data_IF_017003519238
#
_entry.id   IF_017003519238
#
_cell.length_a   1.000
_cell.length_b   1.000
_cell.length_c   1.000
_cell.angle_alpha   90.00
_cell.angle_beta   90.00
_cell.angle_gamma   90.00
#
_symmetry.space_group_name_H-M   'P 1'
#
loop_
_entity.id
_entity.type
_entity.pdbx_description
1 polymer ?
#
# COMPACT_ATOMS: atom_id res chain seq x y z
N UNK A 1 30.58 28.88 64.63
CA UNK A 1 31.23 28.74 63.62
C UNK A 1 30.17 27.00 63.29
N UNK A 2 29.61 27.11 62.28
CA UNK A 2 28.54 25.90 61.35
C UNK A 2 28.75 25.72 60.50
N UNK A 3 28.95 25.05 59.48
CA UNK A 3 29.15 25.16 57.90
C UNK A 3 27.80 23.95 58.29
N UNK A 4 26.92 24.16 56.52
CA UNK A 4 26.35 23.04 56.32
C UNK A 4 26.83 23.06 54.80
N UNK A 5 27.35 22.23 54.08
CA UNK A 5 27.39 20.71 53.42
C UNK A 5 26.49 21.28 52.31
N UNK A 6 27.14 21.33 50.86
CA UNK A 6 26.85 20.85 49.64
C UNK A 6 25.24 19.65 49.61
N UNK A 7 24.33 20.33 48.44
CA UNK A 7 23.57 19.70 47.78
C UNK A 7 23.31 20.18 46.47
N UNK A 8 24.73 19.63 45.24
CA UNK A 8 24.32 19.74 44.37
C UNK A 8 23.70 18.58 43.47
N UNK A 9 22.26 19.18 43.20
CA UNK A 9 21.22 18.22 42.74
C UNK A 9 22.04 17.72 41.18
N UNK A 10 22.57 16.67 40.88
CA UNK A 10 22.73 16.18 39.63
C UNK A 10 21.15 15.70 38.94
N UNK A 11 20.46 16.27 37.85
CA UNK A 11 19.71 16.35 37.23
C UNK A 11 20.34 14.74 36.26
N UNK A 12 19.64 13.68 36.02
CA UNK A 12 20.18 12.88 34.68
C UNK A 12 19.63 13.52 33.52
N UNK A 13 20.55 13.90 32.74
CA UNK A 13 19.98 14.32 31.11
C UNK A 13 18.86 12.85 30.49
N UNK A 14 18.15 12.58 30.95
CA UNK A 14 17.46 12.07 29.93
C UNK A 14 17.49 11.86 28.98
N UNK A 15 18.15 11.08 27.93
CA UNK A 15 18.28 10.66 26.66
C UNK A 15 17.12 10.43 26.36
N UNK A 16 16.38 10.61 25.10
CA UNK A 16 15.67 10.09 24.53
C UNK A 16 15.87 9.11 23.48
N UNK A 17 16.94 7.72 24.04
CA UNK A 17 17.02 6.54 23.18
C UNK A 17 15.53 5.82 23.36
N UNK A 18 14.64 6.38 22.92
CA UNK A 18 13.45 4.85 22.92
C UNK A 18 13.58 4.10 22.04
N UNK A 19 14.17 3.31 22.94
CA UNK A 19 14.58 1.73 23.19
C UNK A 19 12.98 1.55 21.93
N UNK A 20 12.60 1.28 21.20
CA UNK A 20 10.94 0.40 20.84
C UNK A 20 10.94 -0.70 21.12
N UNK A 21 10.45 -1.23 22.15
CA UNK A 21 9.91 -2.75 22.85
C UNK A 21 9.31 -2.64 21.54
N UNK A 22 9.28 -4.17 20.50
CA UNK A 22 8.57 -4.36 19.37
C UNK A 22 7.42 -4.95 19.87
N UNK A 23 6.74 -3.75 19.97
CA UNK A 23 4.92 -4.01 20.50
C UNK A 23 4.46 -5.32 19.98
N UNK A 24 3.95 -5.74 20.54
CA UNK A 24 2.82 -7.07 20.13
C UNK A 24 1.82 -6.53 19.68
N UNK A 25 1.07 -5.63 19.89
CA UNK A 25 0.15 -4.57 19.32
C UNK A 25 0.45 -3.71 18.29
N UNK A 26 -0.72 -3.53 17.65
CA UNK A 26 -0.63 -2.06 16.63
C UNK A 26 -0.16 -0.51 17.54
N UNK A 27 0.38 0.06 16.44
CA UNK A 27 0.58 1.45 16.97
C UNK A 27 -0.94 1.68 16.73
N UNK A 28 -1.38 2.96 17.92
CA UNK A 28 -2.42 3.19 17.66
C UNK A 28 -3.03 4.22 16.75
N UNK A 29 -2.18 5.11 15.87
CA UNK A 29 -2.80 5.75 14.57
C UNK A 29 -2.48 4.39 13.52
N UNK A 30 -2.15 3.35 13.55
CA UNK A 30 -2.42 2.45 12.65
C UNK A 30 -3.72 1.79 12.54
N UNK A 31 -4.51 1.39 14.12
CA UNK A 31 -5.67 1.30 15.15
C UNK A 31 -6.81 1.79 14.14
N UNK A 32 -6.32 3.50 14.44
CA UNK A 32 -7.45 4.38 14.14
C UNK A 32 -7.74 4.47 12.42
N UNK A 33 -6.58 4.24 11.87
CA UNK A 33 -7.22 4.16 10.08
C UNK A 33 -7.63 2.70 9.59
N UNK A 34 -7.81 1.96 10.38
CA UNK A 34 -8.15 0.47 9.89
C UNK A 34 -9.41 0.69 10.68
N UNK A 35 -10.37 -0.47 9.09
CA UNK A 35 -11.70 -1.05 10.24
C UNK A 35 -11.54 -1.78 10.86
N UNK A 36 -12.24 -1.77 12.13
CA UNK A 36 -12.44 -2.36 13.46
C UNK A 36 -12.14 -4.00 13.32
N UNK A 37 -12.26 -4.67 12.33
CA UNK A 37 -12.92 -6.14 11.82
C UNK A 37 -10.95 -6.44 11.59
N UNK A 38 -10.47 -5.58 10.72
CA UNK A 38 -8.94 -5.58 10.31
C UNK A 38 -8.13 -5.16 11.77
N UNK A 39 -7.99 -3.87 12.52
CA UNK A 39 -7.68 -4.01 13.36
C UNK A 39 -7.66 -4.91 14.17
N UNK A 40 -8.48 -5.76 14.95
CA UNK A 40 -8.56 -6.50 15.79
C UNK A 40 -8.33 -8.43 15.66
N UNK A 41 -7.89 -8.29 14.16
CA UNK A 41 -6.97 -9.19 13.50
C UNK A 41 -5.80 -9.58 13.98
N UNK A 42 -5.22 -10.76 14.96
CA UNK A 42 -3.81 -10.89 15.54
C UNK A 42 -3.30 -10.76 14.01
N UNK A 43 -3.30 -11.31 12.79
CA UNK A 43 -3.04 -10.76 11.32
C UNK A 43 -2.49 -9.86 11.12
N UNK A 44 -2.55 -8.86 11.62
CA UNK A 44 -2.51 -7.73 11.38
C UNK A 44 -1.48 -7.25 11.44
N UNK A 45 -0.55 -7.68 12.77
CA UNK A 45 0.84 -6.94 13.30
C UNK A 45 1.58 -7.63 12.77
N UNK A 46 1.97 -8.58 11.35
CA UNK A 46 3.25 -8.80 11.00
C UNK A 46 2.90 -8.30 9.77
N UNK A 47 1.66 -8.48 9.25
CA UNK A 47 1.53 -6.99 8.02
C UNK A 47 1.72 -5.91 8.08
N UNK A 48 1.18 -5.27 9.03
CA UNK A 48 1.84 -3.91 9.38
C UNK A 48 4.03 -3.93 9.20
N UNK A 49 3.83 -4.34 10.03
CA UNK A 49 5.45 -4.84 10.08
C UNK A 49 6.28 -5.04 9.12
N UNK A 50 5.93 -5.90 7.58
CA UNK A 50 6.34 -5.80 6.67
C UNK A 50 5.61 -4.76 5.92
N UNK A 51 4.51 -4.12 5.80
CA UNK A 51 4.46 -3.11 5.48
C UNK A 51 6.04 -1.58 5.74
N UNK A 52 6.04 -1.85 6.98
CA UNK A 52 6.67 -0.61 7.44
C UNK A 52 8.12 -0.73 6.81
N UNK A 53 8.81 -2.07 6.72
CA UNK A 53 10.09 -2.58 6.69
C UNK A 53 9.86 -1.68 4.98
N UNK A 54 8.97 -2.05 3.82
CA UNK A 54 9.35 -0.96 2.94
C UNK A 54 9.49 0.03 2.39
N UNK A 55 9.19 0.89 3.98
CA UNK A 55 9.34 2.34 3.46
C UNK A 55 10.56 3.05 4.48
N UNK A 56 11.25 4.45 4.63
CA UNK A 56 12.13 5.29 5.26
C UNK A 56 11.43 5.30 7.06
N UNK A 57 10.63 5.60 6.77
CA UNK A 57 9.80 5.78 8.16
C UNK A 57 8.28 5.44 8.09
N UNK A 58 7.84 5.40 9.98
CA UNK A 58 6.53 5.34 10.27
C UNK A 58 5.57 5.72 9.51
N UNK A 59 5.65 7.33 9.28
CA UNK A 59 5.00 8.40 8.66
C UNK A 59 4.68 7.63 7.52
N UNK A 60 6.01 7.32 6.72
CA UNK A 60 5.80 7.16 5.02
C UNK A 60 4.88 5.63 5.01
N UNK A 61 4.82 4.65 5.88
CA UNK A 61 4.20 3.68 5.86
C UNK A 61 2.90 3.76 6.76
N UNK A 62 2.42 4.59 7.19
CA UNK A 62 1.25 5.22 7.57
C UNK A 62 0.51 6.33 6.52
N UNK A 63 1.12 6.36 5.99
CA UNK A 63 0.61 7.28 4.52
C UNK A 63 0.55 6.56 3.72
N UNK A 64 1.11 5.19 2.73
CA UNK A 64 1.19 4.57 2.49
C UNK A 64 -0.51 3.53 2.37
N UNK A 65 -0.37 3.37 3.94
CA UNK A 65 -1.74 2.20 4.44
C UNK A 65 -3.07 2.90 4.37
N UNK A 66 -2.73 4.40 4.80
CA UNK A 66 -4.05 5.13 4.03
C UNK A 66 -4.59 5.62 3.52
N UNK A 67 -3.53 5.70 2.21
CA UNK A 67 -4.02 5.65 0.69
C UNK A 67 -4.89 4.63 0.56
N UNK A 68 -4.00 2.94 0.96
CA UNK A 68 -4.80 1.71 0.82
C UNK A 68 -4.45 0.82 1.80
N UNK A 69 -5.71 0.76 3.04
CA UNK A 69 -5.95 0.05 3.90
C UNK A 69 -5.93 -1.79 3.49
N UNK A 70 -6.41 -2.45 2.37
CA UNK A 70 -6.40 -3.25 1.74
C UNK A 70 -4.98 -4.29 1.95
N UNK A 71 -3.83 -3.28 1.60
CA UNK A 71 -2.50 -4.17 2.46
C UNK A 71 -2.10 -4.83 3.21
N UNK A 72 -2.46 -4.80 4.20
CA UNK A 72 -2.68 -5.11 5.56
C UNK A 72 -4.09 -5.97 6.24
N UNK A 73 -4.62 -6.36 4.61
CA UNK A 73 -5.87 -7.11 5.07
C UNK A 73 -5.50 -9.15 5.46
N UNK A 74 -5.57 -9.03 6.63
CA UNK A 74 -5.02 -10.91 6.66
C UNK A 74 -5.48 -11.93 6.41
N UNK A 75 -6.58 -12.01 5.64
CA UNK A 75 -7.18 -12.87 4.82
C UNK A 75 -6.94 -12.94 3.49
N UNK A 76 -6.29 -12.22 3.25
CA UNK A 76 -6.43 -11.66 1.73
C UNK A 76 -4.48 -11.25 1.13
N UNK A 77 -3.89 -10.99 2.21
CA UNK A 77 -2.51 -11.10 1.83
C UNK A 77 -1.45 -11.24 2.57
N UNK A 78 -0.66 -12.07 2.77
CA UNK A 78 0.83 -12.35 3.66
C UNK A 78 2.02 -11.39 3.59
N UNK A 79 2.56 -11.52 4.83
CA UNK A 79 3.52 -10.75 5.21
C UNK A 79 4.51 -10.84 4.13
N UNK A 80 5.03 -12.29 3.92
CA UNK A 80 5.21 -12.70 2.74
C UNK A 80 5.65 -12.23 1.22
N UNK A 81 3.81 -12.51 0.87
CA UNK A 81 3.80 -11.23 -0.70
C UNK A 81 4.37 -9.38 -0.34
N UNK A 82 4.18 -9.32 0.93
CA UNK A 82 4.85 -7.70 0.95
C UNK A 82 5.89 -7.68 0.60
N UNK A 83 6.92 -8.40 1.46
CA UNK A 83 8.08 -8.28 0.97
C UNK A 83 8.84 -9.08 -0.14
N UNK A 84 8.50 -10.16 -0.06
CA UNK A 84 8.57 -10.34 -1.69
C UNK A 84 8.69 -9.27 -3.19
N UNK A 85 7.25 -8.98 -3.35
CA UNK A 85 7.42 -7.93 -3.98
C UNK A 85 7.74 -6.51 -4.06
N UNK A 86 8.02 -6.21 -2.95
CA UNK A 86 9.39 -4.93 -2.36
C UNK A 86 10.60 -5.45 -2.94
N UNK A 87 10.90 -6.96 -2.63
CA UNK A 87 12.44 -7.31 -3.27
C UNK A 87 12.16 -7.24 -4.77
N UNK A 88 11.54 -8.02 -5.10
CA UNK A 88 11.31 -8.06 -6.64
C UNK A 88 11.59 -6.49 -7.38
N UNK A 89 10.63 -5.52 -6.87
CA UNK A 89 10.54 -4.12 -7.38
C UNK A 89 11.62 -3.80 -7.37
N UNK A 90 12.31 -3.89 -6.51
CA UNK A 90 14.15 -3.15 -6.24
C UNK A 90 14.81 -4.11 -7.05
N UNK A 91 14.66 -5.43 -7.01
CA UNK A 91 15.28 -5.85 -8.37
C UNK A 91 15.22 -5.49 -9.59
N UNK A 92 13.78 -5.12 -9.93
CA UNK A 92 13.74 -4.88 -11.48
C UNK A 92 14.44 -3.21 -11.42
N UNK A 93 13.94 -2.48 -10.63
CA UNK A 93 14.12 -1.14 -10.50
C UNK A 93 14.53 -0.53 -9.99
N UNK A 94 15.66 -1.26 -9.38
CA UNK A 94 16.50 -0.10 -8.43
C UNK A 94 15.89 0.02 -7.02
N UNK A 95 16.99 0.65 -5.77
CA UNK A 95 15.80 0.99 -4.67
C UNK A 95 15.25 2.04 -5.14
N UNK A 96 16.08 3.26 -5.59
CA UNK A 96 15.01 4.66 -5.45
C UNK A 96 13.79 4.48 -6.27
N UNK A 97 13.75 3.99 -7.54
CA UNK A 97 12.71 3.73 -8.40
C UNK A 97 11.56 3.02 -7.62
N UNK A 98 11.95 2.03 -7.28
CA UNK A 98 10.85 0.49 -6.33
C UNK A 98 10.27 2.01 -5.13
N UNK A 99 10.77 2.38 -4.26
CA UNK A 99 10.42 3.39 -3.27
C UNK A 99 9.61 4.31 -3.74
N UNK A 100 9.59 5.18 -4.98
CA UNK A 100 8.91 5.89 -5.68
C UNK A 100 7.85 5.20 -6.53
N UNK A 101 7.67 4.28 -7.30
CA UNK A 101 6.33 3.12 -6.83
C UNK A 101 5.66 2.87 -5.98
N UNK A 102 6.14 2.40 -5.12
CA UNK A 102 5.17 1.97 -4.41
C UNK A 102 4.53 3.01 -3.06
N UNK A 103 5.39 4.65 -2.77
CA UNK A 103 4.80 5.75 -2.90
C UNK A 103 3.84 5.91 -3.72
N UNK A 104 3.64 5.98 -4.82
CA UNK A 104 2.47 6.40 -5.99
C UNK A 104 1.46 5.49 -5.74
N UNK A 105 2.02 4.33 -5.81
CA UNK A 105 0.78 3.17 -5.79
C UNK A 105 1.33 2.07 -4.52
N UNK A 106 1.02 2.00 -3.13
CA UNK A 106 1.00 1.45 -2.37
C UNK A 106 -0.11 -0.21 -2.73
N UNK A 107 -0.71 -0.02 -3.35
CA UNK A 107 -1.09 -1.73 -4.00
C UNK A 107 -0.40 -2.45 -4.55
N UNK A 108 0.69 -1.92 -5.02
CA UNK A 108 1.82 -3.03 -5.77
C UNK A 108 2.37 -3.92 -4.61
N UNK A 109 2.12 -3.42 -3.37
CA UNK A 109 3.02 -4.77 -2.56
C UNK A 109 1.70 -5.97 -2.14
N UNK A 110 0.90 -5.43 -2.26
CA UNK A 110 -0.10 -6.71 -2.42
C UNK A 110 -0.81 -7.41 -3.32
N UNK A 111 0.15 -7.21 -4.15
CA UNK A 111 -0.10 -7.98 -5.78
C UNK A 111 0.28 -9.11 -5.65
N UNK A 112 -0.49 -10.15 -6.79
CA UNK A 112 0.10 -11.47 -6.92
C UNK A 112 1.75 -11.53 -7.13
N UNK A 113 2.27 -12.17 -6.66
CA UNK A 113 3.88 -12.04 -7.01
C UNK A 113 4.35 -12.46 -8.39
N UNK A 114 3.23 -13.47 -9.04
CA UNK A 114 4.01 -14.17 -10.36
C UNK A 114 3.55 -13.48 -11.55
N UNK A 115 2.44 -12.58 -10.91
CA UNK A 115 2.26 -11.73 -12.05
C UNK A 115 2.93 -10.36 -12.06
N UNK A 116 3.52 -9.97 -11.15
CA UNK A 116 4.24 -8.91 -10.75
C UNK A 116 5.29 -8.67 -11.12
N UNK A 117 6.04 -10.60 -11.46
CA UNK A 117 7.38 -10.74 -12.13
C UNK A 117 7.22 -10.73 -13.74
N UNK A 118 6.14 -10.64 -14.43
CA UNK A 118 5.94 -10.73 -15.91
C UNK A 118 5.81 -9.54 -16.61
N UNK A 119 5.24 -8.16 -15.30
CA UNK A 119 5.23 -7.22 -16.08
C UNK A 119 6.49 -6.33 -15.89
N UNK A 120 6.68 -5.18 -17.30
CA UNK A 120 7.49 -4.52 -17.82
C UNK A 120 8.08 -4.07 -16.84
N UNK A 121 9.22 -3.10 -16.38
CA UNK A 121 9.53 -1.90 -15.44
C UNK A 121 8.72 -1.06 -15.72
N UNK A 122 8.33 -0.47 -17.40
CA UNK A 122 7.77 0.77 -17.91
C UNK A 122 6.33 0.69 -17.32
N UNK A 123 5.62 -0.24 -17.54
CA UNK A 123 4.15 -0.95 -17.54
C UNK A 123 4.07 -0.42 -15.49
N UNK A 124 4.58 -0.67 -14.77
CA UNK A 124 4.41 -0.82 -13.23
C UNK A 124 4.82 0.84 -12.95
N UNK A 125 5.53 1.40 -13.39
CA UNK A 125 5.45 3.09 -13.52
C UNK A 125 4.75 3.69 -13.95
N UNK A 126 4.27 3.33 -15.07
CA UNK A 126 2.73 4.04 -15.25
C UNK A 126 1.67 3.99 -14.55
N UNK A 127 1.61 2.16 -14.39
CA UNK A 127 0.36 2.25 -13.20
C UNK A 127 0.34 3.33 -12.26
N UNK A 128 1.77 3.05 -11.60
CA UNK A 128 1.78 3.55 -10.68
C UNK A 128 1.60 5.37 -10.58
N UNK A 129 1.48 5.84 -12.00
CA UNK A 129 1.80 7.14 -12.00
C UNK A 129 0.48 7.83 -11.99
N UNK A 130 -0.24 6.47 -12.82
CA UNK A 130 -1.83 7.53 -13.42
C UNK A 130 -2.74 6.82 -11.47
N UNK A 131 -2.44 5.83 -11.30
CA UNK A 131 -3.25 5.70 -9.57
C UNK A 131 -2.47 6.94 -9.04
N UNK A 132 -1.58 7.49 -8.64
CA UNK A 132 -1.24 8.76 -8.04
C UNK A 132 -1.47 10.00 -8.68
N UNK A 133 -1.83 9.94 -9.97
CA UNK A 133 -2.73 11.05 -10.80
C UNK A 133 -4.36 10.95 -10.09
N UNK A 134 -4.91 10.18 -9.98
CA UNK A 134 -6.34 9.82 -9.45
C UNK A 134 -6.77 10.21 -8.13
N UNK A 135 -5.34 9.84 -7.31
CA UNK A 135 -5.15 10.09 -5.76
C UNK A 135 -5.34 11.26 -5.56
N UNK A 136 -4.93 12.30 -6.22
CA UNK A 136 -4.42 13.84 -6.67
C UNK A 136 -5.74 14.31 -7.09
N UNK A 137 -6.18 13.97 -7.74
CA UNK A 137 -7.49 14.93 -8.83
C UNK A 137 -9.05 14.23 -8.24
N UNK A 138 -9.72 15.07 -7.14
CA UNK A 138 -10.86 14.81 -6.84
C UNK A 138 -12.12 15.49 -7.75
N UNK A 139 -11.30 15.31 -8.61
CA UNK A 139 -12.64 15.91 -10.00
C UNK A 139 -12.47 14.49 -11.14
N UNK A 140 -13.75 15.11 -11.89
CA UNK A 140 -14.62 13.59 -12.57
C UNK A 140 -13.71 13.38 -13.78
N UNK A 141 -12.95 14.61 -14.09
CA UNK A 141 -11.80 14.50 -15.30
C UNK A 141 -10.63 13.72 -15.32
N UNK A 142 -10.10 13.26 -13.77
CA UNK A 142 -9.28 12.36 -13.37
C UNK A 142 -10.06 10.81 -13.50
N UNK A 143 -11.61 10.74 -13.71
CA UNK A 143 -11.81 9.43 -13.85
C UNK A 143 -12.18 8.86 -15.05
N UNK A 144 -12.60 9.92 -16.08
CA UNK A 144 -12.48 10.00 -17.31
C UNK A 144 -11.18 9.96 -18.19
N UNK A 145 -10.48 10.32 -17.76
CA UNK A 145 -8.87 9.96 -18.55
C UNK A 145 -8.11 8.50 -17.99
N UNK A 146 -8.73 8.20 -16.11
CA UNK A 146 -8.53 6.59 -16.51
C UNK A 146 -9.44 5.60 -17.28
N UNK A 147 -10.38 5.90 -17.35
CA UNK A 147 -11.17 5.49 -17.95
C UNK A 147 -10.87 5.15 -19.96
N UNK A 148 -10.65 6.34 -20.32
CA UNK A 148 -9.94 6.03 -21.69
C UNK A 148 -8.35 5.77 -21.49
N UNK A 149 -8.20 5.93 -21.01
CA UNK A 149 -7.06 4.67 -20.78
C UNK A 149 -7.08 3.41 -20.53
N UNK A 150 -8.16 3.06 -19.86
CA UNK A 150 -8.15 1.91 -19.61
C UNK A 150 -8.49 1.32 -21.43
N UNK A 151 -9.69 2.04 -22.16
CA UNK A 151 -10.02 1.85 -23.22
C UNK A 151 -9.36 2.10 -24.29
N UNK A 152 -8.28 2.70 -24.02
CA UNK A 152 -7.46 2.62 -25.13
C UNK A 152 -5.93 1.11 -25.32
N UNK A 153 -6.31 1.14 -23.77
CA UNK A 153 -5.29 -0.53 -23.11
C UNK A 153 -6.19 -1.54 -23.82
N UNK A 154 -7.30 -1.60 -24.11
CA UNK A 154 -8.03 -2.50 -24.59
C UNK A 154 -7.98 -3.01 -25.91
N UNK A 155 -7.39 -4.64 -26.23
CA UNK A 155 -6.54 -4.70 -27.57
C UNK A 155 -7.78 -4.74 -28.69
N UNK A 156 -8.35 -4.09 -29.58
CA UNK A 156 -8.96 -4.13 -30.40
C UNK A 156 -9.72 -5.27 -31.04
N UNK A 157 -10.36 -6.04 -30.05
CA UNK A 157 -11.01 -7.00 -30.31
C UNK A 157 -12.72 -6.88 -31.48
N UNK A 158 -12.46 -6.61 -32.51
CA UNK A 158 -13.55 -7.18 -32.92
C UNK A 158 -14.33 -8.01 -32.52
N UNK A 159 -15.57 -8.21 -32.60
CA UNK A 159 -16.32 -9.24 -32.30
C UNK A 159 -15.99 -11.01 -32.20
N UNK A 160 -15.77 -10.71 -30.78
CA UNK A 160 -15.19 -12.20 -29.82
C UNK A 160 -16.43 -12.99 -29.77
N UNK A 161 -17.14 -14.24 -30.07
CA UNK A 161 -17.53 -15.41 -29.46
C UNK A 161 -17.99 -15.57 -28.03
N UNK A 162 -19.60 -15.45 -28.13
CA UNK A 162 -19.90 -16.02 -26.53
C UNK A 162 -18.92 -17.35 -25.28
N UNK A 163 -18.51 -18.01 -26.71
CA UNK A 163 -17.30 -19.41 -25.74
C UNK A 163 -16.03 -19.02 -25.19
N UNK A 164 -15.74 -17.41 -25.23
CA UNK A 164 -14.82 -16.85 -24.88
C UNK A 164 -15.24 -16.34 -23.18
N UNK A 165 -16.15 -16.00 -23.21
CA UNK A 165 -17.07 -15.43 -21.89
C UNK A 165 -16.45 -16.22 -20.96
N UNK A 166 -16.88 -17.59 -20.97
CA UNK A 166 -16.52 -18.65 -20.37
C UNK A 166 -15.20 -18.99 -19.72
N UNK A 167 -14.45 -17.95 -20.13
CA UNK A 167 -12.89 -18.43 -19.79
C UNK A 167 -12.07 -16.74 -19.26
N UNK A 168 -13.18 -16.03 -19.73
CA UNK A 168 -12.47 -14.22 -19.16
C UNK A 168 -13.13 -14.66 -17.67
N UNK A 169 -14.18 -15.35 -17.57
CA UNK A 169 -14.37 -15.62 -15.63
C UNK A 169 -13.22 -15.80 -14.92
N UNK A 170 -12.50 -16.33 -15.84
CA UNK A 170 -11.18 -16.66 -14.74
C UNK A 170 -10.11 -15.57 -15.22
N UNK A 171 -9.97 -14.96 -14.41
CA UNK A 171 -8.99 -13.39 -14.08
C UNK A 171 -7.78 -13.29 -14.71
N UNK A 172 -7.62 -13.59 -16.16
CA UNK A 172 -6.23 -13.21 -16.73
C UNK A 172 -6.46 -11.76 -17.11
N UNK A 173 -5.33 -11.45 -16.63
CA UNK A 173 -4.99 -9.60 -16.38
C UNK A 173 -4.24 -9.60 -15.38
N UNK A 174 -2.97 -9.93 -15.79
CA UNK A 174 -2.04 -9.58 -14.84
C UNK A 174 -1.93 -7.35 -14.49
N UNK A 175 -1.38 -7.41 -12.99
CA UNK A 175 -1.47 -5.82 -12.41
C UNK A 175 -2.69 -5.26 -12.69
N UNK A 176 -2.66 -4.85 -13.89
CA UNK A 176 -4.76 -4.29 -14.04
C UNK A 176 -5.78 -4.69 -13.48
N UNK A 177 -5.82 -6.30 -13.52
CA UNK A 177 -6.85 -6.86 -12.49
C UNK A 177 -6.93 -6.36 -10.78
N UNK A 178 -5.53 -6.15 -10.38
CA UNK A 178 -5.49 -5.89 -9.31
C UNK A 178 -5.77 -4.25 -8.75
N UNK A 179 -5.44 -3.03 -10.03
CA UNK A 179 -5.48 -2.03 -9.84
C UNK A 179 -7.00 -1.58 -10.36
N UNK A 180 -7.65 -2.33 -11.04
CA UNK A 180 -9.12 -2.33 -11.28
C UNK A 180 -10.23 -2.90 -10.49
N UNK A 181 -9.94 -3.76 -9.85
CA UNK A 181 -10.40 -4.04 -8.60
C UNK A 181 -10.17 -3.08 -7.40
N UNK A 182 -9.15 -2.36 -6.50
CA UNK A 182 -8.54 -1.80 -5.74
C UNK A 182 -9.12 -0.14 -6.61
N UNK A 183 -9.45 0.41 -7.55
CA UNK A 183 -9.81 1.55 -7.87
C UNK A 183 -11.17 1.47 -7.68
N UNK A 184 -12.10 0.32 -8.23
CA UNK A 184 -13.15 -0.08 -8.07
C UNK A 184 -13.70 -0.07 -6.23
N UNK A 185 -13.09 -1.11 -5.61
CA UNK A 185 -13.20 -0.81 -3.82
C UNK A 185 -13.11 1.11 -3.24
N UNK A 186 -12.34 1.66 -3.84
CA UNK A 186 -11.61 2.98 -3.94
C UNK A 186 -13.11 3.99 -4.21
N UNK A 187 -13.50 3.49 -5.07
CA UNK A 187 -14.53 4.52 -5.71
C UNK A 187 -16.15 3.87 -5.17
N UNK A 188 -15.77 2.98 -4.66
CA UNK A 188 -16.94 2.47 -4.02
C UNK A 188 -17.72 2.84 -2.31
N UNK A 189 -16.16 2.73 -1.80
CA UNK A 189 -15.75 3.33 -1.00
C UNK A 189 -16.63 5.01 -0.64
N UNK A 190 -16.34 6.05 -1.78
CA UNK A 190 -16.13 6.95 -1.92
C UNK A 190 -17.93 7.59 -2.12
N UNK A 191 -18.17 6.63 -2.72
CA UNK A 191 -20.01 6.95 -3.13
C UNK A 191 -20.83 7.04 -1.69
N UNK A 192 -20.16 5.60 -1.08
CA UNK A 192 -20.85 5.69 0.05
C UNK A 192 -21.07 6.51 1.18
N UNK A 193 -20.14 7.75 0.97
CA UNK A 193 -19.95 8.70 1.86
C UNK A 193 -21.05 10.12 1.74
N UNK A 194 -21.05 10.00 0.29
CA UNK A 194 -22.83 10.95 -0.28
C UNK A 194 -23.77 10.74 -0.39
N UNK A 195 -24.14 9.12 0.46
CA UNK A 195 -25.71 8.82 0.51
C UNK A 195 -25.50 9.12 2.46
#
# INVERSE_FOLDING_TARGET
MVLPTLLAAAYPVRSPAASITMAASLPDAVSEVLPSKVAEDPGVVPLWRALRGCYPSDEAALTALTANKGIVTPWVVSPSTITSNNALLRGMLGKQRALNVITKNPGVLACDPERLAISSPQEIEAVASATSAVGRASTPLAFAALALFTLALLPSAGVMDAELAGSIVRPASGAIGATAFFAALAGATAAQRRS
#
